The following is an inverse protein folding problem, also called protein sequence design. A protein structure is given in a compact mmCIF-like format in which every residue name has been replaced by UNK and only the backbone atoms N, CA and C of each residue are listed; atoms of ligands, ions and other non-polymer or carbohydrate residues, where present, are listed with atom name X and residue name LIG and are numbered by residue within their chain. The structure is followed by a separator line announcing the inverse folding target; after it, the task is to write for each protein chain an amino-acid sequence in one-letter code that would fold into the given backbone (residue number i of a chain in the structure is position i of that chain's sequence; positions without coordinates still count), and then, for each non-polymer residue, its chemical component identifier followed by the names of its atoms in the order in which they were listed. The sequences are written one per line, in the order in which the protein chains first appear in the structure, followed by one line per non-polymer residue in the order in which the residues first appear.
data_IF_444512721289
#
_entry.id   IF_444512721289
#
_cell.length_a   1.000
_cell.length_b   1.000
_cell.length_c   1.000
_cell.angle_alpha   90.00
_cell.angle_beta   90.00
_cell.angle_gamma   90.00
#
_symmetry.space_group_name_H-M   'P 1'
#
loop_
_entity.id
_entity.type
_entity.pdbx_description
1 polymer ?
#
# COMPACT_ATOMS: atom_id res chain seq x y z
N UNK A 1 6.88 15.51 -9.08
CA UNK A 1 5.45 15.98 -8.64
C UNK A 1 5.21 15.60 -7.62
N UNK A 2 3.76 16.17 -7.36
CA UNK A 2 3.51 15.98 -5.78
C UNK A 2 1.95 15.95 -5.38
N UNK A 3 1.71 15.72 -4.29
CA UNK A 3 0.66 15.79 -3.64
C UNK A 3 -0.10 16.98 -2.35
N UNK A 4 -0.96 17.13 -2.48
CA UNK A 4 -1.44 18.57 -1.76
C UNK A 4 -2.25 17.88 -0.69
N UNK A 5 -2.09 18.06 0.67
CA UNK A 5 -2.68 17.47 1.57
C UNK A 5 -2.87 18.51 2.79
N UNK A 6 -3.98 19.41 3.39
CA UNK A 6 -3.90 20.28 4.73
C UNK A 6 -3.34 21.17 4.25
N UNK A 7 -3.36 21.67 2.59
CA UNK A 7 -2.32 23.43 2.42
C UNK A 7 -0.37 23.04 2.59
N UNK A 8 -0.24 21.35 2.82
CA UNK A 8 1.16 21.12 2.73
C UNK A 8 1.61 20.45 1.69
N UNK A 9 2.21 20.79 1.13
CA UNK A 9 2.72 19.98 -0.43
C UNK A 9 3.71 18.50 -0.14
N UNK A 10 3.56 17.39 -0.73
CA UNK A 10 4.32 16.45 -0.09
C UNK A 10 4.80 15.81 -1.41
N UNK A 11 6.15 15.70 -1.78
CA UNK A 11 6.95 15.19 -2.52
C UNK A 11 6.55 13.94 -3.29
N UNK A 12 6.45 13.90 -4.42
CA UNK A 12 6.19 12.24 -5.05
C UNK A 12 6.96 12.16 -6.58
N UNK A 13 6.95 10.93 -6.77
CA UNK A 13 8.21 10.14 -7.66
C UNK A 13 6.72 10.54 -9.13
N UNK A 14 7.08 9.94 -10.20
CA UNK A 14 6.18 10.66 -11.45
C UNK A 14 4.97 9.28 -11.56
N UNK A 15 5.43 7.84 -10.85
CA UNK A 15 4.61 7.00 -11.05
C UNK A 15 3.61 6.86 -9.45
N UNK A 16 3.56 8.35 -8.88
CA UNK A 16 2.80 8.69 -7.80
C UNK A 16 2.99 7.88 -6.23
N UNK A 17 3.97 7.55 -6.30
CA UNK A 17 4.70 6.93 -5.03
C UNK A 17 5.41 8.26 -3.97
N UNK A 18 5.35 8.10 -2.54
CA UNK A 18 5.94 9.25 -2.07
C UNK A 18 7.56 9.30 -2.17
N UNK A 19 8.18 10.66 -2.22
CA UNK A 19 9.99 10.72 -2.57
C UNK A 19 10.59 10.06 -1.01
N UNK A 20 9.29 10.50 0.22
CA UNK A 20 10.05 10.16 1.68
C UNK A 20 8.80 9.53 2.69
N UNK A 21 9.15 8.44 2.81
CA UNK A 21 8.50 7.63 3.83
C UNK A 21 8.29 7.93 4.97
N UNK A 22 8.72 9.30 5.46
CA UNK A 22 8.39 9.68 6.61
C UNK A 22 7.41 11.19 6.62
N UNK A 23 7.14 11.35 5.57
CA UNK A 23 6.08 12.06 5.05
C UNK A 23 4.87 11.44 5.00
N UNK A 24 4.55 10.55 5.53
CA UNK A 24 3.15 9.61 5.25
C UNK A 24 2.41 9.78 5.91
N UNK A 25 1.35 9.79 6.10
CA UNK A 25 0.33 9.78 7.21
C UNK A 25 -1.67 9.17 6.64
N UNK A 26 -2.11 9.12 7.53
CA UNK A 26 -3.42 8.44 7.32
C UNK A 26 -4.16 9.28 6.28
N UNK A 27 -3.82 10.57 6.51
CA UNK A 27 -4.64 11.55 5.44
C UNK A 27 -4.04 11.43 4.38
N UNK A 28 -3.03 11.30 4.19
CA UNK A 28 -1.80 11.29 2.72
C UNK A 28 -2.29 10.18 2.38
N UNK A 29 -2.67 8.87 2.70
CA UNK A 29 -3.32 7.71 2.35
C UNK A 29 -4.12 7.81 1.84
N UNK A 30 -5.73 8.50 2.42
CA UNK A 30 -6.67 9.22 1.75
C UNK A 30 -7.08 9.50 0.83
N UNK A 31 -6.15 10.53 0.37
CA UNK A 31 -5.81 11.43 -0.59
C UNK A 31 -5.25 10.59 -1.45
N UNK A 32 -4.47 9.87 -1.70
CA UNK A 32 -4.19 9.22 -2.67
C UNK A 32 -5.35 7.97 -2.90
N UNK A 33 -5.68 7.01 -2.31
CA UNK A 33 -6.55 6.26 -2.01
C UNK A 33 -7.66 6.49 -3.14
N UNK A 34 -8.23 7.97 -2.60
CA UNK A 34 -9.22 8.58 -3.79
C UNK A 34 -9.23 9.16 -4.70
N UNK A 35 -7.77 9.12 -5.12
CA UNK A 35 -7.13 9.81 -7.04
C UNK A 35 -6.93 8.35 -7.43
N UNK A 36 -6.72 7.46 -6.80
CA UNK A 36 -6.82 6.02 -7.50
C UNK A 36 -8.33 5.65 -7.40
N UNK A 37 -9.23 6.25 -7.06
CA UNK A 37 -10.84 5.42 -7.07
C UNK A 37 -10.56 4.27 -5.88
N UNK A 38 -10.17 4.26 -4.76
CA UNK A 38 -10.32 3.40 -3.85
C UNK A 38 -11.06 3.70 -2.65
N UNK A 39 -12.19 3.28 -2.27
CA UNK A 39 -12.28 3.45 -1.42
C UNK A 39 -12.34 2.37 0.03
N UNK A 40 -11.35 3.08 0.72
CA UNK A 40 -10.89 2.53 1.92
C UNK A 40 -11.41 1.87 3.41
N UNK A 41 -11.64 0.84 3.28
CA UNK A 41 -12.36 0.13 4.30
C UNK A 41 -11.12 -0.19 5.51
N UNK A 42 -11.97 -1.15 6.92
CA UNK A 42 -11.24 -1.36 7.75
C UNK A 42 -9.81 -2.62 6.79
N UNK A 43 -10.09 -3.39 6.09
CA UNK A 43 -9.12 -4.55 5.62
C UNK A 43 -8.57 -3.82 4.40
N UNK A 44 -8.32 -2.62 4.12
CA UNK A 44 -7.69 -1.88 3.62
C UNK A 44 -6.92 -1.72 4.40
N UNK A 45 -6.73 -1.08 5.59
CA UNK A 45 -6.19 -0.27 6.41
C UNK A 45 -5.07 -1.36 7.07
N UNK A 46 -6.28 -2.60 6.92
CA UNK A 46 -4.83 -4.03 7.75
C UNK A 46 -3.85 -4.00 6.64
N UNK A 47 -4.28 -4.20 5.48
CA UNK A 47 -3.22 -4.50 4.63
C UNK A 47 -2.03 -3.32 4.69
N UNK A 48 -2.39 -1.93 4.69
CA UNK A 48 -1.46 -0.87 4.95
C UNK A 48 -0.77 -1.14 5.47
N UNK A 49 -1.31 -1.37 6.94
CA UNK A 49 -0.69 -1.36 8.08
C UNK A 49 0.47 -2.74 8.15
N UNK A 50 0.06 -3.68 7.26
CA UNK A 50 0.93 -4.93 7.10
C UNK A 50 2.14 -4.56 5.92
N UNK A 51 2.15 -3.97 5.56
CA UNK A 51 2.82 -3.26 4.41
C UNK A 51 3.97 -2.97 4.73
N UNK A 52 3.05 -1.43 5.62
CA UNK A 52 4.26 -0.65 6.16
C UNK A 52 5.11 -0.98 7.23
N UNK A 53 4.63 -2.26 7.91
CA UNK A 53 5.29 -3.08 9.41
C UNK A 53 6.84 -3.99 8.37
N UNK A 54 6.34 -4.17 7.44
CA UNK A 54 6.77 -5.43 6.73
C UNK A 54 8.37 -4.49 6.18
N UNK A 55 7.92 -3.19 5.72
CA UNK A 55 8.57 -2.25 5.05
C UNK A 55 9.61 -1.49 6.27
N UNK A 56 9.05 -1.20 7.25
CA UNK A 56 9.39 -0.22 8.58
C UNK A 56 10.97 -1.25 9.36
N UNK A 57 9.92 -2.71 9.89
CA UNK A 57 10.87 -3.49 10.75
C UNK A 57 11.14 -4.42 10.25
N UNK A 58 11.48 -5.16 9.09
CA UNK A 58 11.75 -6.11 8.19
C UNK A 58 13.02 -5.27 7.63
N UNK A 59 13.67 -4.81 7.25
CA UNK A 59 14.51 -4.24 6.54
C UNK A 59 14.57 -3.32 5.11
N UNK A 60 13.48 -3.07 5.11
CA UNK A 60 12.77 -2.69 3.53
C UNK A 60 11.98 -3.79 3.15
N UNK A 61 11.80 -4.36 3.58
CA UNK A 61 11.32 -5.54 2.61
C UNK A 61 9.88 -5.06 2.31
N UNK A 62 9.49 -5.59 1.03
CA UNK A 62 7.88 -5.18 0.27
C UNK A 62 7.65 -6.77 -0.46
N UNK A 63 6.70 -7.22 0.44
CA UNK A 63 6.22 -8.67 -0.10
C UNK A 63 5.43 -8.17 -1.44
N UNK A 64 5.71 -9.63 -2.31
CA UNK A 64 4.60 -9.50 -3.62
C UNK A 64 3.69 -9.95 -3.03
N UNK A 65 2.68 -10.25 -4.32
CA UNK A 65 1.45 -10.56 -3.46
C UNK A 65 1.03 -12.02 -3.09
N UNK A 66 2.08 -12.70 -3.49
CA UNK A 66 1.53 -13.80 -2.74
C UNK A 66 2.21 -14.08 -1.62
N UNK A 67 3.37 -13.28 -1.14
CA UNK A 67 3.38 -13.40 0.50
C UNK A 67 2.29 -12.69 1.42
N UNK A 68 1.85 -11.35 1.12
CA UNK A 68 0.54 -10.70 1.04
C UNK A 68 -0.43 -11.53 1.21
N UNK A 69 -0.38 -12.40 0.10
CA UNK A 69 -1.97 -13.84 0.60
C UNK A 69 -1.98 -14.64 1.81
N UNK A 70 -0.46 -14.94 2.24
CA UNK A 70 -0.14 -15.48 3.07
C UNK A 70 -0.30 -14.97 4.45
N UNK A 71 0.29 -13.36 4.45
CA UNK A 71 -0.04 -12.67 5.79
C UNK A 71 -1.16 -12.23 6.16
N UNK A 72 -2.08 -11.83 4.99
CA UNK A 72 -3.19 -11.39 5.54
C UNK A 72 -4.21 -12.61 5.68
N UNK A 73 -4.21 -13.83 5.50
CA UNK A 73 -4.81 -14.77 5.83
C UNK A 73 -4.55 -14.92 7.39
N UNK A 74 -3.23 -14.85 7.77
CA UNK A 74 -2.83 -14.95 8.88
C UNK A 74 -3.66 -14.21 10.21
N UNK A 75 -3.59 -13.07 9.75
CA UNK A 75 -3.52 -11.75 9.95
C UNK A 75 -5.36 -11.60 10.32
N UNK A 76 -5.74 -12.19 9.41
CA UNK A 76 -7.27 -12.69 9.08
C UNK A 76 -8.07 -13.30 10.14
N UNK A 77 -7.01 -14.45 10.06
CA UNK A 77 -7.79 -16.02 10.58
C UNK A 77 -8.45 -16.43 9.68
N UNK A 78 -8.21 -16.50 7.96
CA UNK A 78 -9.19 -16.91 7.16
C UNK A 78 -8.12 -17.54 6.23
N UNK A 79 -8.55 -18.27 6.29
CA UNK A 79 -7.93 -19.59 5.42
C UNK A 79 -8.61 -19.46 4.00
N UNK A 80 -9.54 -18.83 3.20
CA UNK A 80 -10.30 -18.34 2.33
C UNK A 80 -9.35 -17.27 1.47
N UNK A 81 -8.57 -16.69 2.25
CA UNK A 81 -7.66 -15.59 1.44
C UNK A 81 -7.22 -15.82 0.71
N UNK A 82 -7.34 -15.31 -0.58
CA UNK A 82 -6.42 -15.63 -1.69
C UNK A 82 -6.31 -14.38 -2.86
N UNK A 83 -5.42 -14.55 -3.86
CA UNK A 83 -5.18 -13.05 -4.49
C UNK A 83 -6.51 -11.88 -4.91
N UNK A 84 -7.44 -13.15 -5.98
CA UNK A 84 -8.63 -12.08 -5.52
C UNK A 84 -8.95 -11.30 -4.42
N UNK A 85 -8.79 -12.01 -3.39
CA UNK A 85 -9.22 -11.30 -1.84
C UNK A 85 -8.42 -9.59 -2.09
N UNK A 86 -7.53 -9.89 -2.02
CA UNK A 86 -6.43 -8.70 -2.25
C UNK A 86 -6.71 -7.87 -3.70
N UNK A 87 -6.75 -8.38 -4.42
CA UNK A 87 -7.25 -7.22 -5.85
C UNK A 87 -8.30 -6.96 -6.00
N UNK A 88 -9.69 -7.45 -4.88
CA UNK A 88 -10.58 -7.00 -4.76
C UNK A 88 -10.46 -5.42 -3.73
N UNK A 89 -9.62 -5.73 -2.77
CA UNK A 89 -9.05 -4.39 -2.28
C UNK A 89 -8.44 -3.24 -2.89
N UNK A 90 -7.21 -3.83 -3.75
CA UNK A 90 -6.89 -3.12 -4.70
C UNK A 90 -6.81 -3.49 -5.84
N UNK A 91 -7.44 -3.08 -6.56
CA UNK A 91 -7.57 -3.62 -8.20
C UNK A 91 -6.75 -3.21 -9.14
N UNK A 92 -5.44 -2.52 -8.69
CA UNK A 92 -4.34 -2.12 -9.39
C UNK A 92 -3.45 -2.37 -9.17
N UNK A 93 -3.33 -3.61 -8.27
CA UNK A 93 -2.14 -4.85 -7.69
C UNK A 93 -2.02 -4.39 -6.40
N UNK A 94 -2.55 -5.17 -5.55
CA UNK A 94 -2.35 -5.31 -3.99
C UNK A 94 -1.04 -5.02 -3.32
N UNK A 95 -0.02 -4.93 -4.36
CA UNK A 95 1.55 -5.08 -3.73
C UNK A 95 1.89 -3.81 -4.07
N UNK A 96 1.73 -3.43 -5.47
CA UNK A 96 2.03 -1.81 -5.84
C UNK A 96 1.19 -0.49 -5.14
N UNK A 97 -0.36 -1.35 -5.88
CA UNK A 97 -1.33 0.18 -5.10
C UNK A 97 -1.43 -0.09 -3.79
N UNK A 98 -1.57 -0.55 -2.87
CA UNK A 98 -1.31 -1.19 -1.81
C UNK A 98 -0.08 -0.14 -1.36
N UNK A 99 0.85 -0.48 -1.63
CA UNK A 99 2.23 0.32 -1.42
C UNK A 99 2.30 1.17 -1.89
N UNK A 100 1.94 2.42 -3.08
CA UNK A 100 1.65 3.62 -3.13
C UNK A 100 0.83 4.29 -2.17
N UNK A 101 -0.24 3.55 -1.59
CA UNK A 101 -1.31 4.52 -0.72
C UNK A 101 -0.47 4.28 0.63
N UNK A 102 0.24 3.05 0.75
CA UNK A 102 1.16 3.46 2.27
C UNK A 102 1.94 4.31 2.68
N UNK A 103 2.64 4.92 1.36
CA UNK A 103 3.87 5.99 1.04
C UNK A 103 4.49 4.62 1.14
N UNK A 104 5.39 3.84 0.90
CA UNK A 104 6.54 3.16 0.87
C UNK A 104 6.96 3.64 -0.73
N UNK A 105 8.48 3.22 -0.94
CA UNK A 105 8.63 3.77 -2.15
C UNK A 105 8.38 2.30 -2.98
N UNK A 106 8.52 3.00 -4.61
CA UNK A 106 8.59 2.15 -5.51
C UNK A 106 9.39 0.88 -5.70
N UNK A 107 8.99 -0.42 -5.41
CA UNK A 107 9.23 -1.77 -5.51
C UNK A 107 9.85 -1.86 -7.16
N UNK A 108 11.42 -1.99 -6.68
CA UNK A 108 12.22 -2.76 -8.26
C UNK A 108 11.72 -3.78 -8.57
N UNK A 109 10.99 -4.45 -7.78
CA UNK A 109 10.55 -5.88 -9.04
C UNK A 109 9.91 -5.90 -9.53
N UNK A 110 10.08 -6.53 -10.54
CA UNK A 110 8.88 -7.02 -12.00
C UNK A 110 8.22 -7.50 -11.89
N UNK A 111 6.88 -6.98 -12.25
CA UNK A 111 5.77 -8.14 -12.20
C UNK A 111 4.77 -8.23 -11.11
N UNK A 112 5.79 -7.15 -10.10
CA UNK A 112 5.16 -7.22 -8.62
C UNK A 112 4.73 -7.94 -7.81
N UNK A 113 5.21 -9.93 -8.58
CA UNK A 113 5.32 -10.52 -8.22
C UNK A 113 6.89 -10.88 -7.57
#
# INVERSE_FOLDING_TARGET
MSIEVGGVTIASTATGFLENIEDWSEEIAAVIAEDEEVELSDRHWDLINFLRDEYINNGGNQPNTRNLVKGMAKIWSDKSTNAKTLYDLFPGDPSKQGGRIAGLPESRRKGGY
#
